data_IF_090317267778
#
_entry.id   IF_090317267778
#
_cell.length_a   1.000
_cell.length_b   1.000
_cell.length_c   1.000
_cell.angle_alpha   90.00
_cell.angle_beta   90.00
_cell.angle_gamma   90.00
#
_symmetry.space_group_name_H-M   'P 1'
#
loop_
_entity.id
_entity.type
_entity.pdbx_description
1 polymer ?
#
# COMPACT_ATOMS: atom_id res chain seq x y z
N UNK A 1 -9.36 -5.06 24.92
CA UNK A 1 -9.59 -3.55 23.36
C UNK A 1 -8.26 -4.31 22.51
N UNK A 2 -8.72 -4.82 21.44
CA UNK A 2 -7.96 -5.31 20.44
C UNK A 2 -7.06 -4.30 19.70
N UNK A 3 -5.93 -4.45 18.88
CA UNK A 3 -5.32 -3.20 18.34
C UNK A 3 -6.61 -2.35 16.99
N UNK A 4 -6.65 -1.12 17.05
CA UNK A 4 -7.38 -0.15 16.34
C UNK A 4 -6.81 -0.85 14.89
N UNK A 5 -5.80 -0.74 14.82
CA UNK A 5 -5.33 -1.21 13.27
C UNK A 5 -5.15 -2.47 12.87
N UNK A 6 -5.10 -3.36 12.46
CA UNK A 6 -4.68 -4.41 12.03
C UNK A 6 -3.61 -4.24 10.49
N UNK A 7 -3.12 -5.48 10.27
CA UNK A 7 -2.04 -5.61 9.24
C UNK A 7 -1.88 -6.66 9.17
N UNK A 8 -1.81 -7.01 7.70
CA UNK A 8 -1.75 -8.47 7.00
C UNK A 8 -0.76 -8.65 5.52
N UNK A 9 0.59 -9.07 5.45
CA UNK A 9 1.21 -9.52 4.53
C UNK A 9 0.36 -10.43 3.52
N UNK A 10 -0.08 -10.18 2.29
CA UNK A 10 -0.96 -11.21 1.18
C UNK A 10 0.40 -12.18 1.06
N UNK A 11 1.59 -11.74 0.89
CA UNK A 11 2.54 -12.95 0.29
C UNK A 11 2.91 -13.70 1.13
N UNK A 12 3.25 -13.57 3.08
CA UNK A 12 3.31 -14.23 3.76
C UNK A 12 2.21 -14.94 4.32
N UNK A 13 0.70 -14.80 4.10
CA UNK A 13 -0.46 -15.65 4.43
C UNK A 13 -0.27 -17.32 3.92
N UNK A 14 -0.30 -18.09 4.74
CA UNK A 14 -0.16 -19.21 4.95
C UNK A 14 -1.45 -19.81 3.63
N UNK A 15 -1.44 -20.42 2.85
CA UNK A 15 -2.62 -20.52 1.78
C UNK A 15 -2.49 -19.27 0.69
N UNK A 16 -2.12 -18.23 0.82
CA UNK A 16 -1.75 -17.22 -0.53
C UNK A 16 -3.36 -16.28 0.15
N UNK A 17 -3.71 -15.72 -1.01
CA UNK A 17 -4.68 -14.80 -1.13
C UNK A 17 -6.08 -15.41 -0.77
N UNK A 18 -6.10 -16.79 -0.39
CA UNK A 18 -7.72 -17.68 -0.68
C UNK A 18 -7.60 -17.78 1.00
N UNK A 19 -6.47 -18.49 1.16
CA UNK A 19 -6.65 -18.36 2.71
C UNK A 19 -6.27 -17.12 4.00
N UNK A 20 -5.96 -16.10 3.40
CA UNK A 20 -5.93 -14.54 4.05
C UNK A 20 -7.55 -14.22 4.25
N UNK A 21 -8.25 -14.48 3.08
CA UNK A 21 -9.45 -14.16 3.12
C UNK A 21 -10.34 -14.78 3.68
N UNK A 22 -10.30 -16.32 4.07
CA UNK A 22 -11.13 -16.82 5.47
C UNK A 22 -10.63 -16.65 6.30
N UNK A 23 -9.72 -15.94 6.65
CA UNK A 23 -8.90 -15.21 8.22
C UNK A 23 -9.78 -13.85 8.54
N UNK A 24 -9.94 -13.42 7.46
CA UNK A 24 -10.51 -11.96 7.39
C UNK A 24 -11.52 -11.42 8.38
N UNK A 25 -12.16 -10.58 9.16
CA UNK A 25 -13.25 -10.50 9.66
C UNK A 25 -14.71 -10.39 9.04
N UNK A 26 -15.93 -10.76 8.54
CA UNK A 26 -16.53 -10.74 8.49
C UNK A 26 -17.66 -9.58 8.55
N UNK A 27 -16.62 -8.08 8.70
CA UNK A 27 -17.32 -6.84 9.48
C UNK A 27 -16.85 -5.86 8.42
N UNK A 28 -17.93 -4.47 8.91
CA UNK A 28 -17.62 -3.33 8.21
C UNK A 28 -16.01 -3.03 8.60
N UNK A 29 -15.67 -1.81 7.96
CA UNK A 29 -14.38 -1.49 8.23
C UNK A 29 -13.83 -0.51 6.93
N UNK A 30 -12.42 0.45 7.54
CA UNK A 30 -11.82 0.65 6.64
C UNK A 30 -10.72 -0.29 6.34
N UNK A 31 -10.01 -0.30 5.21
CA UNK A 31 -9.02 -0.91 4.49
C UNK A 31 -8.36 0.12 3.71
N UNK A 32 -6.84 -0.22 3.75
CA UNK A 32 -5.81 0.70 2.75
C UNK A 32 -4.49 -0.78 2.76
N UNK A 33 -4.34 -0.26 1.03
CA UNK A 33 -3.56 -1.30 0.32
C UNK A 33 -2.07 -0.25 0.65
N UNK A 34 -0.94 -1.23 1.15
CA UNK A 34 0.33 -0.47 0.73
C UNK A 34 1.45 -1.37 0.03
N UNK A 35 2.19 -0.43 -0.48
CA UNK A 35 3.44 -1.48 -1.20
C UNK A 35 4.39 -2.39 0.03
N UNK A 36 4.40 -3.72 -0.08
CA UNK A 36 5.30 -4.08 0.34
C UNK A 36 6.51 -3.83 -0.38
N UNK A 37 7.35 -3.56 0.44
CA UNK A 37 9.19 -3.34 0.29
C UNK A 37 9.86 -4.55 0.62
N UNK A 38 10.72 -5.16 -0.10
CA UNK A 38 10.71 -5.95 -0.04
C UNK A 38 12.70 -5.94 -0.23
N UNK A 39 13.44 -6.15 0.26
CA UNK A 39 15.46 -5.97 -0.26
C UNK A 39 15.96 -7.33 -0.06
N UNK A 40 17.04 -7.67 -0.72
CA UNK A 40 17.30 -8.91 -1.01
C UNK A 40 18.66 -9.16 0.15
N UNK A 41 18.37 -9.25 1.63
CA UNK A 41 19.38 -9.35 2.52
C UNK A 41 20.06 -10.29 1.87
N UNK A 42 19.71 -11.57 1.84
CA UNK A 42 20.31 -12.90 2.06
C UNK A 42 21.08 -13.49 0.56
N UNK A 43 20.78 -12.76 -0.83
CA UNK A 43 21.45 -12.58 -1.85
C UNK A 43 22.61 -11.80 -2.07
N UNK A 44 23.46 -11.57 -1.34
CA UNK A 44 24.47 -10.45 -1.44
C UNK A 44 24.24 -8.95 -1.46
N UNK A 45 25.88 -8.39 -1.29
CA UNK A 45 25.69 -6.95 -1.22
C UNK A 45 25.17 -6.09 -2.90
N UNK A 46 25.55 -6.92 -3.77
CA UNK A 46 24.79 -6.04 -4.90
C UNK A 46 23.33 -6.66 -4.99
N UNK A 47 22.78 -7.40 -5.11
CA UNK A 47 21.35 -7.95 -4.54
C UNK A 47 20.85 -6.92 -4.09
N UNK A 48 21.52 -6.62 -2.54
CA UNK A 48 20.33 -5.89 -1.62
C UNK A 48 20.70 -4.90 -1.93
N UNK A 49 21.69 -3.85 -2.45
CA UNK A 49 22.08 -2.62 -3.37
C UNK A 49 20.63 -2.41 -4.14
N UNK A 50 20.72 -3.51 -5.69
CA UNK A 50 20.14 -3.51 -6.29
C UNK A 50 18.60 -3.85 -6.06
N UNK A 51 18.05 -4.16 -5.06
CA UNK A 51 16.61 -4.65 -4.73
C UNK A 51 16.69 -3.20 -3.96
N UNK A 52 16.99 -2.32 -3.03
CA UNK A 52 17.05 -1.03 -2.45
C UNK A 52 16.94 -0.23 -3.36
N UNK A 53 17.81 -0.23 -4.45
CA UNK A 53 17.67 1.02 -5.70
C UNK A 53 16.09 0.72 -6.15
N UNK A 54 15.87 -0.43 -6.86
CA UNK A 54 14.55 -0.67 -7.00
C UNK A 54 13.36 -0.41 -6.31
N UNK A 55 13.70 -0.71 -5.05
CA UNK A 55 12.59 -0.07 -4.48
C UNK A 55 12.39 1.68 -3.93
N UNK A 56 13.54 2.37 -4.52
CA UNK A 56 13.24 3.89 -4.39
C UNK A 56 13.12 4.67 -5.21
N UNK A 57 13.43 3.72 -6.43
CA UNK A 57 13.35 3.68 -7.58
C UNK A 57 12.04 3.87 -8.33
N UNK A 58 10.95 3.13 -7.49
CA UNK A 58 9.89 2.65 -8.40
C UNK A 58 8.39 3.55 -7.92
N UNK A 59 7.90 4.01 -8.83
CA UNK A 59 7.01 4.93 -8.90
C UNK A 59 5.79 4.91 -7.78
N UNK A 60 6.01 6.19 -6.61
CA UNK A 60 5.23 6.25 -5.93
C UNK A 60 3.81 6.90 -6.35
N UNK A 61 3.07 7.24 -7.56
CA UNK A 61 1.96 7.58 -7.97
C UNK A 61 2.21 7.48 -9.85
N UNK A 62 1.11 6.83 -10.25
CA UNK A 62 0.77 6.65 -11.85
C UNK A 62 1.39 8.24 -11.99
N UNK A 63 2.09 7.91 -13.43
CA UNK A 63 2.18 9.22 -14.47
C UNK A 63 1.17 9.89 -14.53
N UNK A 64 0.56 11.41 -14.43
CA UNK A 64 -0.06 12.11 -14.51
C UNK A 64 -0.36 13.09 -15.77
N UNK A 65 -0.72 12.99 -17.16
CA UNK A 65 -0.21 13.67 -18.35
C UNK A 65 -1.91 14.65 -18.85
N UNK A 66 -1.85 16.20 -18.63
CA UNK A 66 -2.81 16.66 -19.40
C UNK A 66 -2.04 17.90 -20.04
N UNK A 67 -3.36 18.31 -20.77
CA UNK A 67 -3.12 19.47 -21.96
C UNK A 67 -3.19 20.77 -20.95
N UNK A 68 -2.54 21.74 -21.80
CA UNK A 68 -2.49 23.31 -21.09
C UNK A 68 -2.81 24.06 -22.26
N UNK A 69 -4.25 23.92 -22.44
CA UNK A 69 -4.35 24.92 -23.45
C UNK A 69 -4.07 24.41 -24.63
N UNK A 70 -4.75 24.21 -26.14
CA UNK A 70 -4.31 23.80 -27.30
C UNK A 70 -2.54 22.93 -27.68
N UNK A 71 -1.86 23.83 -27.57
CA UNK A 71 -0.62 23.68 -27.86
C UNK A 71 0.67 22.96 -26.54
N UNK A 72 0.10 22.79 -25.39
CA UNK A 72 0.98 22.44 -24.46
C UNK A 72 0.41 20.95 -23.72
N UNK A 73 1.43 20.30 -23.39
CA UNK A 73 1.17 18.86 -22.55
C UNK A 73 1.98 18.99 -21.69
N UNK A 74 1.61 18.85 -20.30
CA UNK A 74 2.57 18.30 -18.84
C UNK A 74 2.10 17.34 -18.13
N UNK A 75 3.55 16.68 -18.00
CA UNK A 75 3.33 15.27 -17.77
C UNK A 75 4.00 15.17 -16.49
N UNK A 76 2.93 15.08 -15.16
CA UNK A 76 4.00 14.37 -13.89
C UNK A 76 4.33 13.32 -13.93
N UNK A 77 5.33 13.16 -13.10
CA UNK A 77 6.12 11.75 -12.69
C UNK A 77 6.73 12.35 -11.24
N UNK A 78 6.48 10.17 -10.32
CA UNK A 78 7.29 10.33 -8.94
C UNK A 78 8.75 9.89 -9.59
N UNK A 79 9.75 10.82 -9.12
CA UNK A 79 10.99 10.24 -9.24
C UNK A 79 11.40 10.41 -8.29
N UNK A 80 12.41 9.40 -7.49
CA UNK A 80 13.28 9.64 -6.76
C UNK A 80 14.09 8.64 -7.32
N UNK A 81 15.56 9.48 -6.54
CA UNK A 81 16.72 8.33 -7.62
C UNK A 81 17.98 8.62 -6.25
N UNK A 82 18.72 7.58 -6.07
CA UNK A 82 19.75 8.04 -4.96
C UNK A 82 20.88 8.49 -6.06
N UNK A 83 21.78 9.63 -5.38
CA UNK A 83 23.26 9.91 -6.08
C UNK A 83 24.02 9.23 -6.29
N UNK A 84 24.64 9.68 -7.36
CA UNK A 84 26.03 8.11 -7.74
C UNK A 84 26.55 8.18 -6.89
N UNK A 85 27.13 9.33 -6.05
CA UNK A 85 27.96 8.94 -4.57
C UNK A 85 27.20 8.31 -3.55
N UNK A 86 25.91 9.01 -3.18
CA UNK A 86 24.98 7.74 -2.28
C UNK A 86 25.19 6.26 -2.31
N UNK A 87 24.60 5.81 -3.92
CA UNK A 87 24.50 4.53 -4.23
C UNK A 87 26.33 3.99 -3.96
N UNK A 88 27.09 4.44 -4.35
CA UNK A 88 28.35 4.21 -4.15
C UNK A 88 28.68 3.74 -2.58
N UNK A 89 28.89 4.87 -1.91
CA UNK A 89 28.21 4.47 -0.46
C UNK A 89 27.71 3.84 0.20
N UNK A 90 26.77 3.30 -0.34
CA UNK A 90 25.60 2.24 0.03
C UNK A 90 26.04 1.38 -0.19
N UNK A 91 26.95 0.72 -1.78
CA UNK A 91 27.44 -1.14 -2.11
C UNK A 91 28.52 -0.58 -0.97
N UNK A 92 29.35 0.32 -0.64
CA UNK A 92 30.21 0.12 0.53
C UNK A 92 29.63 -0.49 1.96
N UNK A 93 28.76 -0.04 2.51
CA UNK A 93 27.95 -0.42 3.45
C UNK A 93 27.41 -1.80 3.21
N UNK A 94 27.03 -1.88 2.54
CA UNK A 94 25.92 -3.21 2.21
C UNK A 94 27.31 -4.50 2.07
N UNK A 95 28.44 -4.32 2.47
CA UNK A 95 28.91 -5.77 2.73
C UNK A 95 29.09 -6.15 3.45
N UNK A 96 28.39 -5.23 4.86
CA UNK A 96 28.45 -6.02 6.17
C UNK A 96 26.88 -6.38 5.95
N UNK A 97 26.79 -7.80 6.61
CA UNK A 97 25.41 -8.75 6.79
C UNK A 97 24.48 -7.46 7.68
N UNK A 98 25.37 -7.05 8.88
CA UNK A 98 24.32 -6.53 10.16
C UNK A 98 23.77 -5.28 9.45
N UNK A 99 24.42 -3.86 8.61
CA UNK A 99 24.07 -3.25 8.07
C UNK A 99 22.85 -3.68 7.22
N UNK A 100 22.74 -4.55 6.19
CA UNK A 100 21.92 -5.48 5.43
C UNK A 100 20.57 -5.56 6.25
N UNK A 101 20.47 -6.34 7.15
CA UNK A 101 19.46 -6.51 8.18
C UNK A 101 19.00 -5.43 8.88
N UNK A 102 19.70 -4.47 9.68
CA UNK A 102 19.24 -3.34 9.83
C UNK A 102 18.34 -2.90 8.89
N UNK A 103 19.23 -2.39 7.93
CA UNK A 103 18.44 -1.30 7.13
C UNK A 103 17.25 -1.98 6.16
N UNK A 104 16.98 -3.64 6.09
CA UNK A 104 15.79 -4.02 5.73
C UNK A 104 14.71 -4.31 6.53
N UNK A 105 14.63 -4.29 7.88
CA UNK A 105 13.94 -4.01 8.80
C UNK A 105 13.10 -2.33 9.11
N UNK A 106 13.92 -2.14 8.99
CA UNK A 106 13.55 -0.69 8.65
C UNK A 106 12.86 -0.28 7.40
N UNK A 107 13.02 -0.43 6.42
CA UNK A 107 12.46 -0.29 5.54
C UNK A 107 11.32 -0.94 5.35
N UNK A 108 10.96 -1.79 5.32
CA UNK A 108 9.89 -2.99 6.08
C UNK A 108 8.96 -2.40 6.68
N UNK A 109 9.13 -1.90 8.45
CA UNK A 109 8.44 -1.09 8.98
C UNK A 109 8.15 0.50 8.28
N UNK A 110 8.52 0.71 7.78
CA UNK A 110 8.85 1.96 7.10
C UNK A 110 7.79 1.82 5.57
N UNK A 111 7.33 0.80 5.22
CA UNK A 111 6.10 0.84 4.13
C UNK A 111 5.01 0.73 4.20
N UNK A 112 4.38 0.97 5.39
CA UNK A 112 3.44 0.85 5.91
C UNK A 112 3.01 2.28 6.46
N UNK A 113 4.05 3.23 6.43
CA UNK A 113 4.10 4.70 6.83
C UNK A 113 3.95 5.56 5.45
N UNK A 114 3.69 4.82 4.47
CA UNK A 114 4.07 5.37 3.07
C UNK A 114 2.84 5.91 2.83
N UNK A 115 2.54 6.83 2.24
CA UNK A 115 0.87 7.17 1.36
C UNK A 115 0.49 5.40 0.93
N UNK A 116 -0.84 5.09 1.13
CA UNK A 116 -1.26 3.92 0.21
C UNK A 116 -1.60 4.11 -0.67
N UNK A 117 -1.57 2.94 -1.45
CA UNK A 117 -1.83 2.58 -2.75
C UNK A 117 -3.61 3.02 -3.02
N UNK A 118 -4.47 2.68 -2.28
CA UNK A 118 -5.69 2.52 -1.87
C UNK A 118 -6.28 2.61 -0.95
N UNK A 119 -7.30 3.52 -0.70
CA UNK A 119 -7.80 2.96 0.07
C UNK A 119 -9.82 2.83 0.18
N UNK A 120 -10.17 2.23 1.01
CA UNK A 120 -11.47 1.45 0.47
C UNK A 120 -12.14 1.56 2.02
N UNK A 121 -13.84 1.06 2.06
CA UNK A 121 -14.65 0.93 3.05
C UNK A 121 -15.45 -0.47 2.83
N UNK A 122 -15.43 -1.39 3.69
CA UNK A 122 -16.46 -2.29 3.10
C UNK A 122 -17.99 -2.55 4.46
N UNK A 123 -18.85 -2.89 4.41
CA UNK A 123 -19.64 -3.45 5.20
C UNK A 123 -19.03 -4.97 5.79
N UNK A 124 -18.57 -5.84 4.44
CA UNK A 124 -17.99 -7.15 4.55
C UNK A 124 -16.41 -7.25 4.33
N UNK A 125 -15.36 -6.92 5.53
CA UNK A 125 -14.37 -6.76 4.68
C UNK A 125 -13.61 -7.94 4.19
N UNK A 126 -13.83 -9.12 4.20
CA UNK A 126 -14.11 -10.35 3.79
C UNK A 126 -14.01 -10.45 2.35
N UNK A 127 -15.74 -10.29 2.36
CA UNK A 127 -15.92 -10.49 0.79
C UNK A 127 -15.51 -9.28 -0.12
N UNK A 128 -15.20 -8.04 0.65
CA UNK A 128 -14.54 -6.79 -0.03
C UNK A 128 -12.99 -6.96 -0.81
N UNK A 129 -12.29 -7.48 0.73
CA UNK A 129 -11.28 -8.08 -0.25
C UNK A 129 -10.73 -8.83 -1.14
N UNK A 130 -11.58 -10.26 -1.12
CA UNK A 130 -11.71 -10.89 -1.89
C UNK A 130 -12.03 -10.51 -3.58
N UNK A 131 -13.57 -9.88 -3.34
CA UNK A 131 -13.41 -9.11 -4.69
C UNK A 131 -11.98 -8.65 -5.26
N UNK A 132 -11.39 -7.21 -4.54
CA UNK A 132 -10.29 -6.81 -4.65
C UNK A 132 -9.10 -7.53 -5.92
N UNK A 133 -8.61 -9.16 -4.92
CA UNK A 133 -8.21 -9.47 -5.33
C UNK A 133 -8.02 -10.54 -6.29
N UNK A 134 -9.61 -10.36 -6.91
CA UNK A 134 -9.48 -11.13 -8.44
C UNK A 134 -8.60 -10.47 -9.79
N UNK A 135 -8.32 -11.59 -10.28
CA UNK A 135 -7.36 -11.05 -11.28
C UNK A 135 -7.94 -9.88 -12.60
N UNK A 136 -9.17 -9.49 -12.25
CA UNK A 136 -9.86 -8.73 -13.33
C UNK A 136 -10.69 -8.09 -12.40
N UNK A 137 -10.33 -8.03 -11.64
CA UNK A 137 -10.38 -6.51 -10.52
C UNK A 137 -10.22 -5.42 -11.03
N UNK A 138 -11.81 -4.15 -10.76
CA UNK A 138 -10.57 -2.95 -11.38
C UNK A 138 -9.45 -2.21 -10.59
N UNK A 139 -9.54 -2.94 -9.35
CA UNK A 139 -8.04 -2.35 -8.70
C UNK A 139 -7.18 -3.14 -8.95
N UNK A 140 -6.85 -4.55 -8.96
CA UNK A 140 -6.16 -5.13 -9.15
C UNK A 140 -5.61 -5.38 -10.91
N UNK A 141 -6.61 -5.12 -11.37
CA UNK A 141 -5.96 -4.56 -13.03
C UNK A 141 -5.08 -2.84 -13.13
N UNK A 142 -5.76 -2.09 -11.94
CA UNK A 142 -5.22 -0.65 -11.90
C UNK A 142 -3.86 -0.97 -11.83
N UNK A 143 -3.48 -1.20 -10.28
CA UNK A 143 -2.27 -2.20 -9.71
C UNK A 143 -1.07 -2.82 -10.90
N UNK A 144 -1.76 -3.57 -11.20
CA UNK A 144 -1.05 -4.06 -12.76
C UNK A 144 -0.25 -3.49 -13.30
N UNK A 145 -1.48 -2.47 -13.89
CA UNK A 145 -1.14 -1.12 -15.13
C UNK A 145 0.00 -0.76 -14.85
N UNK A 146 0.16 -0.68 -13.18
CA UNK A 146 1.19 0.36 -12.39
C UNK A 146 2.36 -0.01 -12.27
N UNK A 147 2.57 -1.67 -12.57
CA UNK A 147 3.94 -2.73 -12.26
C UNK A 147 3.41 -3.31 -10.71
N UNK A 148 2.73 -3.08 -10.33
CA UNK A 148 2.20 -3.73 -8.68
C UNK A 148 1.11 -4.81 -9.12
N UNK A 149 1.62 -5.84 -7.96
CA UNK A 149 0.73 -7.10 -7.97
C UNK A 149 0.11 -6.83 -6.54
N UNK A 150 -1.40 -7.04 -6.25
CA UNK A 150 -1.94 -6.74 -5.35
C UNK A 150 -1.53 -8.06 -4.44
N UNK A 151 -1.52 -8.97 -4.61
CA UNK A 151 -1.23 -10.20 -3.85
C UNK A 151 0.52 -10.35 -3.05
N UNK A 152 1.40 -9.26 -3.53
CA UNK A 152 2.43 -8.63 -2.99
C UNK A 152 2.28 -7.63 -1.76
N UNK A 153 1.15 -7.15 -1.66
CA UNK A 153 0.58 -5.68 -0.95
C UNK A 153 0.47 -6.21 0.31
N UNK A 154 0.54 -4.86 1.43
CA UNK A 154 0.37 -5.46 2.28
C UNK A 154 -0.96 -4.48 2.72
N UNK A 155 -2.06 -5.32 3.17
CA UNK A 155 -3.27 -4.98 3.76
C UNK A 155 -3.48 -4.57 5.46
N UNK A 156 -3.57 -3.06 5.48
CA UNK A 156 -4.30 -2.78 6.89
C UNK A 156 -5.74 -2.43 6.50
N UNK A 157 -6.17 -2.65 8.26
CA UNK A 157 -7.95 -2.31 8.32
C UNK A 157 -7.64 -2.08 9.34
N UNK A 158 -8.98 -1.62 9.58
CA UNK A 158 -9.74 -1.19 10.98
C UNK A 158 -10.89 -1.34 11.07
N UNK A 159 -11.48 -2.37 12.12
CA UNK A 159 -12.67 -2.66 11.78
C UNK A 159 -13.76 -1.38 12.62
N UNK A 160 -15.03 -1.09 12.06
CA UNK A 160 -15.92 -0.26 13.19
C UNK A 160 -16.08 -1.20 14.01
N UNK A 161 -15.69 -0.38 15.39
CA UNK A 161 -16.02 -1.02 17.13
C UNK A 161 -17.71 -0.78 17.12
N UNK A 162 -18.08 -1.98 17.44
CA UNK A 162 -19.16 -1.75 18.40
C UNK A 162 -19.72 -0.84 19.28
N UNK A 163 -18.39 -0.16 20.39
CA UNK A 163 -18.31 0.99 21.02
C UNK A 163 -19.00 2.01 20.65
N UNK A 164 -18.37 2.17 19.28
CA UNK A 164 -18.59 3.84 18.54
C UNK A 164 -20.56 3.70 17.82
N UNK A 165 -21.00 2.42 17.89
CA UNK A 165 -22.33 2.12 17.70
C UNK A 165 -23.40 2.70 18.86
N UNK A 166 -22.39 2.67 19.70
CA UNK A 166 -23.38 3.89 21.14
C UNK A 166 -23.72 5.15 21.51
N UNK A 167 -22.71 6.16 20.70
CA UNK A 167 -22.56 7.21 20.47
C UNK A 167 -23.70 7.78 19.67
N UNK A 168 -24.77 8.29 20.29
CA UNK A 168 -25.90 9.18 19.90
C UNK A 168 -26.13 9.90 18.58
N UNK A 169 -26.31 9.20 17.69
CA UNK A 169 -26.27 9.70 16.63
C UNK A 169 -25.26 8.88 15.32
N UNK A 170 -24.69 8.03 15.70
CA UNK A 170 -23.76 7.00 14.81
C UNK A 170 -24.96 6.44 14.22
N UNK A 171 -24.97 6.12 13.60
CA UNK A 171 -26.04 5.43 12.34
C UNK A 171 -25.14 4.08 11.68
N UNK A 172 -25.10 3.09 11.92
CA UNK A 172 -24.02 2.14 10.83
C UNK A 172 -24.54 1.94 9.66
N UNK A 173 -25.16 3.39 9.33
CA UNK A 173 -25.63 3.01 8.01
C UNK A 173 -24.14 3.53 6.80
N UNK A 174 -24.86 3.10 5.91
CA UNK A 174 -23.39 2.92 4.38
C UNK A 174 -23.00 5.02 4.45
N UNK A 175 -23.65 5.73 4.87
CA UNK A 175 -22.80 6.80 5.51
C UNK A 175 -21.78 7.64 5.87
N UNK A 176 -21.89 6.81 7.03
CA UNK A 176 -20.42 7.18 8.11
C UNK A 176 -19.41 6.70 7.68
N UNK A 177 -19.44 5.01 7.21
CA UNK A 177 -18.19 4.36 6.19
C UNK A 177 -17.58 5.40 5.15
N UNK A 178 -18.58 6.09 4.51
CA UNK A 178 -17.94 6.86 2.71
C UNK A 178 -17.37 8.17 3.91
N UNK A 179 -18.12 9.16 5.01
CA UNK A 179 -17.79 9.99 5.24
C UNK A 179 -16.26 9.60 6.00
N UNK A 180 -15.63 8.24 7.12
CA UNK A 180 -14.23 8.03 7.52
C UNK A 180 -13.86 7.60 6.17
N UNK A 181 -14.17 7.20 4.88
CA UNK A 181 -13.39 6.76 3.96
C UNK A 181 -12.82 7.72 3.17
N UNK A 182 -13.70 9.09 3.31
CA UNK A 182 -13.29 10.03 2.62
C UNK A 182 -12.16 10.78 3.36
N UNK A 183 -12.25 11.09 4.66
CA UNK A 183 -11.31 11.62 5.57
C UNK A 183 -10.00 10.98 5.49
N UNK A 184 -9.77 9.86 5.78
CA UNK A 184 -8.93 8.98 5.77
C UNK A 184 -7.79 9.30 3.95
N UNK A 185 -9.03 9.22 3.16
CA UNK A 185 -8.41 9.38 1.52
C UNK A 185 -7.92 10.91 1.12
N UNK A 186 -8.71 12.06 1.94
CA UNK A 186 -8.19 13.20 1.77
C UNK A 186 -6.80 13.46 2.85
N UNK A 187 -6.86 13.25 3.79
CA UNK A 187 -5.38 13.09 4.73
C UNK A 187 -3.71 12.23 4.09
N UNK A 188 -4.44 10.92 3.24
CA UNK A 188 -3.33 9.83 3.41
C UNK A 188 -3.16 10.34 1.90
N UNK A 189 -3.96 10.51 1.23
CA UNK A 189 -3.86 10.53 -0.67
C UNK A 189 -2.99 9.65 -1.80
N UNK A 190 -4.09 8.63 -1.30
CA UNK A 190 -3.36 7.55 -2.34
C UNK A 190 -3.15 7.82 -3.72
N UNK A 191 -2.48 7.28 -3.92
CA UNK A 191 -1.49 7.24 -5.46
C UNK A 191 -2.47 6.75 -6.23
N UNK A 192 -2.89 5.57 -6.29
CA UNK A 192 -4.18 4.93 -7.71
C UNK A 192 -5.43 5.15 -7.28
N UNK A 193 -5.77 6.27 -6.10
CA UNK A 193 -7.20 6.46 -7.06
C UNK A 193 -7.85 7.61 -7.90
N UNK A 194 -8.56 7.42 -8.54
CA UNK A 194 -9.04 8.11 -9.57
C UNK A 194 -10.49 8.82 -9.07
N UNK A 195 -10.10 10.28 -8.54
CA UNK A 195 -10.91 10.88 -8.27
C UNK A 195 -11.51 11.90 -9.30
N UNK A 196 -12.67 12.41 -10.30
CA UNK A 196 -12.60 13.32 -10.18
C UNK A 196 -12.48 14.66 -9.07
N UNK A 197 -11.81 15.51 -9.20
CA UNK A 197 -12.25 16.79 -8.31
C UNK A 197 -13.28 17.76 -9.12
#
# INVERSE_FOLDING_TARGET
>A
MGPLLSYVSLKDSRGGASGLCERLPCAPGIYAWFRTIRVAVNRGPDAFVDSLTEAIDAPAAPEWSARLGPMHRATLESRSELSPAKRRRLGVLAQDPAFRIYTARIVEAAAILQAPLYVGKAQDLQRRIRQHIEPMSELSTRLREAGIRIEECTLAYALLSTDIQELDGWSQEPQDLILIEEIVTRICRPGFVVRPG
#
